data_IF_117548142453
#
_entry.id   IF_117548142453
#
_cell.length_a   1.000
_cell.length_b   1.000
_cell.length_c   1.000
_cell.angle_alpha   90.00
_cell.angle_beta   90.00
_cell.angle_gamma   90.00
#
_symmetry.space_group_name_H-M   'P 1'
#
loop_
_entity.id
_entity.type
_entity.pdbx_description
1 polymer ?
#
# COMPACT_ATOMS: atom_id res chain seq x y z
N UNK A 1 -32.36 31.78 9.56
CA UNK A 1 -31.09 31.64 9.46
C UNK A 1 -30.97 29.99 10.62
N UNK A 2 -30.83 28.80 9.79
CA UNK A 2 -30.89 27.43 9.92
C UNK A 2 -29.38 26.78 9.67
N UNK A 3 -28.35 26.85 11.34
CA UNK A 3 -27.44 26.41 11.38
C UNK A 3 -26.93 25.30 12.39
N UNK A 4 -26.21 24.46 12.14
CA UNK A 4 -25.31 23.98 13.04
C UNK A 4 -26.13 22.35 13.79
N UNK A 5 -25.31 21.54 13.19
CA UNK A 5 -25.10 19.98 13.95
C UNK A 5 -25.55 19.05 13.46
N UNK A 6 -24.84 18.55 12.52
CA UNK A 6 -24.37 16.94 12.12
C UNK A 6 -24.40 16.32 12.99
N UNK A 7 -24.83 15.45 13.86
CA UNK A 7 -25.09 14.80 15.12
C UNK A 7 -23.94 13.22 14.72
N UNK A 8 -23.23 13.58 14.11
CA UNK A 8 -22.52 12.26 14.22
C UNK A 8 -21.57 11.67 15.20
N UNK A 9 -21.43 12.68 15.84
CA UNK A 9 -20.42 12.60 17.28
C UNK A 9 -20.92 11.55 18.83
N UNK A 10 -22.19 11.14 18.22
CA UNK A 10 -22.80 10.62 19.34
C UNK A 10 -23.04 8.94 19.59
N UNK A 11 -21.85 8.24 18.91
CA UNK A 11 -22.38 7.27 19.14
C UNK A 11 -20.93 6.23 19.62
N UNK A 12 -19.81 7.11 20.57
CA UNK A 12 -18.91 6.03 20.25
C UNK A 12 -18.78 5.97 21.98
N UNK A 13 -19.17 6.69 22.73
CA UNK A 13 -19.31 6.94 24.21
C UNK A 13 -20.15 5.67 25.17
N UNK A 14 -20.52 4.57 24.25
CA UNK A 14 -20.85 3.59 25.40
C UNK A 14 -20.45 2.35 24.70
N UNK A 15 -19.76 2.40 24.36
CA UNK A 15 -19.17 0.88 23.93
C UNK A 15 -18.08 0.48 24.97
N UNK A 16 -18.05 -0.51 25.77
CA UNK A 16 -17.35 -0.83 26.82
C UNK A 16 -15.85 -0.65 27.18
N UNK A 17 -16.18 -0.43 28.23
CA UNK A 17 -15.43 -0.24 29.53
C UNK A 17 -15.29 -1.86 29.43
N UNK A 18 -14.67 -3.01 29.79
CA UNK A 18 -14.07 -3.80 30.30
C UNK A 18 -12.91 -4.85 29.61
N UNK A 19 -12.27 -4.36 28.48
CA UNK A 19 -11.37 -4.95 27.88
C UNK A 19 -10.14 -4.11 26.93
N UNK A 20 -10.17 -3.07 27.45
CA UNK A 20 -9.02 -2.09 26.35
C UNK A 20 -8.84 -1.13 28.03
N UNK A 21 -6.81 -1.83 28.56
CA UNK A 21 -6.17 -0.91 29.50
C UNK A 21 -5.92 0.08 28.37
N UNK A 22 -6.54 1.22 28.71
CA UNK A 22 -6.16 2.65 28.13
C UNK A 22 -5.66 2.77 26.88
N UNK A 23 -6.34 2.16 25.89
CA UNK A 23 -5.79 2.84 24.38
C UNK A 23 -6.74 4.04 24.15
N UNK A 24 -5.52 5.22 24.10
CA UNK A 24 -5.99 6.86 23.84
C UNK A 24 -5.97 6.88 22.25
N UNK A 25 -6.80 8.25 22.20
CA UNK A 25 -7.05 8.52 20.50
C UNK A 25 -5.97 8.88 19.71
N UNK A 26 -4.75 9.34 20.46
CA UNK A 26 -3.27 9.49 19.53
C UNK A 26 -2.63 7.77 19.52
N UNK A 27 -2.69 6.88 20.06
CA UNK A 27 -2.40 5.47 20.10
C UNK A 27 -3.11 4.94 18.84
N UNK A 28 -4.15 5.69 18.46
CA UNK A 28 -5.46 5.30 17.74
C UNK A 28 -4.93 5.25 16.62
N UNK A 29 -4.83 6.63 16.59
CA UNK A 29 -4.13 7.74 15.19
C UNK A 29 -2.83 6.69 14.89
N UNK A 30 -1.62 6.84 15.17
CA UNK A 30 -0.72 6.30 15.35
C UNK A 30 -1.09 5.10 14.59
N UNK A 31 -1.21 3.86 14.85
CA UNK A 31 -1.67 2.58 15.07
C UNK A 31 -2.70 2.35 13.23
N UNK A 32 -3.86 4.02 13.30
CA UNK A 32 -4.24 4.04 11.99
C UNK A 32 -3.35 4.43 10.85
N UNK A 33 -2.51 5.28 11.27
CA UNK A 33 -1.47 5.68 9.99
C UNK A 33 -0.54 4.73 9.71
N UNK A 34 0.13 3.74 10.65
CA UNK A 34 0.78 2.64 10.56
C UNK A 34 0.54 1.35 9.64
N UNK A 35 -1.16 1.34 9.94
CA UNK A 35 -1.64 0.49 9.02
C UNK A 35 -2.10 0.57 7.89
N UNK A 36 -2.22 1.21 7.29
CA UNK A 36 -2.21 2.89 6.13
C UNK A 36 -0.92 2.51 5.33
N UNK A 37 0.17 2.77 5.86
CA UNK A 37 1.40 2.33 5.48
C UNK A 37 2.32 1.25 5.15
N UNK A 38 1.57 -0.03 6.14
CA UNK A 38 1.73 -1.07 5.53
C UNK A 38 1.11 -1.80 4.67
N UNK A 39 -0.25 -1.53 4.44
CA UNK A 39 -0.99 -1.83 3.01
C UNK A 39 -0.52 -1.53 2.09
N UNK A 40 0.01 0.24 1.93
CA UNK A 40 0.68 0.73 1.12
C UNK A 40 1.63 0.07 0.54
N UNK A 41 2.60 -0.94 1.60
CA UNK A 41 3.61 -1.33 0.87
C UNK A 41 3.03 -2.77 0.33
N UNK A 42 2.06 -3.66 1.19
CA UNK A 42 1.73 -4.26 0.19
C UNK A 42 1.08 -4.53 -1.06
N UNK A 43 0.54 -3.52 -1.22
CA UNK A 43 -0.16 -3.53 -2.22
C UNK A 43 0.98 -2.78 -3.51
N UNK A 44 1.88 -2.33 -3.50
CA UNK A 44 3.21 -1.86 -4.28
C UNK A 44 4.05 -3.11 -4.14
N UNK A 45 3.85 -3.88 -3.80
CA UNK A 45 4.13 -5.61 -3.84
C UNK A 45 4.03 -6.13 -4.85
N UNK A 46 2.76 -6.07 -4.41
CA UNK A 46 1.36 -6.78 -5.04
C UNK A 46 1.48 -6.71 -7.03
N UNK A 47 1.55 -5.58 -6.91
CA UNK A 47 1.92 -4.41 -8.16
C UNK A 47 3.03 -4.97 -8.72
N UNK A 48 4.52 -5.19 -8.34
CA UNK A 48 5.31 -4.91 -8.50
C UNK A 48 5.80 -6.90 -8.78
N UNK A 49 5.20 -7.46 -7.80
CA UNK A 49 5.58 -8.80 -8.26
C UNK A 49 4.78 -9.31 -9.34
N UNK A 50 3.67 -9.10 -9.39
CA UNK A 50 2.91 -9.11 -11.24
C UNK A 50 3.54 -8.51 -12.02
N UNK A 51 3.76 -7.78 -12.45
CA UNK A 51 4.54 -7.08 -13.08
C UNK A 51 6.04 -8.07 -13.34
N UNK A 52 6.58 -8.66 -12.68
CA UNK A 52 7.58 -9.35 -12.62
C UNK A 52 7.52 -10.31 -13.04
N UNK A 53 6.90 -11.11 -12.49
CA UNK A 53 5.74 -12.78 -12.82
C UNK A 53 5.68 -12.72 -14.10
N UNK A 54 4.84 -11.32 -14.83
CA UNK A 54 4.19 -11.41 -16.33
C UNK A 54 5.28 -11.32 -17.20
N UNK A 55 7.08 -10.82 -16.89
CA UNK A 55 7.68 -10.68 -17.39
C UNK A 55 8.71 -12.83 -17.31
N UNK A 56 8.20 -13.26 -16.16
CA UNK A 56 9.13 -14.33 -16.27
C UNK A 56 10.34 -14.46 -15.29
N UNK A 57 10.52 -12.95 -14.98
CA UNK A 57 11.88 -12.83 -14.24
C UNK A 57 11.63 -13.42 -12.17
N UNK A 58 10.35 -13.60 -12.09
CA UNK A 58 10.30 -13.84 -10.74
C UNK A 58 11.18 -14.93 -10.27
N UNK A 59 11.86 -14.77 -9.53
CA UNK A 59 12.92 -15.96 -8.46
C UNK A 59 12.70 -15.91 -7.07
N UNK A 60 12.91 -17.27 -6.60
CA UNK A 60 12.52 -16.98 -5.23
C UNK A 60 13.21 -16.46 -4.41
N UNK A 61 15.04 -16.15 -4.97
CA UNK A 61 15.75 -14.61 -4.13
C UNK A 61 15.18 -13.35 -4.22
N UNK A 62 14.63 -13.03 -5.41
CA UNK A 62 14.09 -11.98 -5.67
C UNK A 62 12.58 -11.57 -4.63
N UNK A 63 12.03 -12.78 -4.94
CA UNK A 63 10.62 -12.69 -4.25
C UNK A 63 10.67 -12.45 -2.49
N UNK A 64 11.85 -13.10 -2.18
CA UNK A 64 11.94 -13.19 -0.81
C UNK A 64 12.58 -11.81 -0.52
N UNK A 65 13.60 -11.35 -1.06
CA UNK A 65 14.50 -9.99 -1.03
C UNK A 65 13.24 -8.44 -0.99
N UNK A 66 12.20 -8.70 -1.80
CA UNK A 66 11.30 -8.01 -2.37
C UNK A 66 10.46 -7.90 -0.73
N UNK A 67 10.13 -9.49 -0.28
CA UNK A 67 9.45 -9.31 1.06
C UNK A 67 10.26 -9.03 2.25
N UNK A 68 11.72 -9.09 2.19
CA UNK A 68 12.14 -8.37 3.22
C UNK A 68 12.05 -6.74 3.10
N UNK A 69 11.97 -6.01 2.27
CA UNK A 69 11.82 -4.68 2.24
C UNK A 69 10.65 -4.13 3.10
N UNK A 70 11.92 -3.23 3.93
CA UNK A 70 11.25 -2.48 5.12
C UNK A 70 10.56 -1.47 4.86
N UNK A 71 10.69 -0.61 3.40
CA UNK A 71 10.39 0.55 3.15
C UNK A 71 10.06 0.74 1.51
N UNK A 72 9.29 1.79 0.76
CA UNK A 72 8.71 1.39 -0.45
C UNK A 72 9.83 1.80 -1.16
N UNK A 73 10.91 2.54 -0.84
CA UNK A 73 11.94 3.03 -1.24
C UNK A 73 12.73 1.51 -1.56
N UNK A 74 13.02 1.05 -0.54
CA UNK A 74 13.46 -0.07 -0.90
C UNK A 74 13.20 -1.13 -1.32
N UNK A 75 11.76 -1.12 -1.41
CA UNK A 75 10.98 -1.94 -2.37
C UNK A 75 11.27 -1.54 -3.78
N UNK A 76 11.23 -0.35 -4.31
CA UNK A 76 11.35 -0.01 -5.24
C UNK A 76 12.70 0.18 -6.43
N UNK A 77 13.61 -0.14 -5.66
CA UNK A 77 15.24 0.07 -5.90
C UNK A 77 15.83 -1.33 -5.86
N UNK A 78 15.54 -2.63 -5.67
CA UNK A 78 14.89 -3.56 -5.55
C UNK A 78 14.24 -4.03 -7.48
N UNK A 79 13.02 -3.26 -7.30
CA UNK A 79 12.00 -3.83 -8.95
C UNK A 79 12.63 -2.71 -9.77
N UNK A 80 13.48 -1.69 -9.76
CA UNK A 80 14.18 -0.84 -10.75
C UNK A 80 14.33 -1.64 -11.73
N UNK A 81 15.63 -2.61 -11.96
CA UNK A 81 16.31 -3.27 -12.95
C UNK A 81 14.82 -3.89 -13.71
N UNK A 82 13.86 -4.37 -13.36
CA UNK A 82 12.70 -5.10 -13.97
C UNK A 82 11.77 -4.75 -13.85
N UNK A 83 11.64 -2.96 -14.29
CA UNK A 83 10.70 -1.69 -14.65
C UNK A 83 10.75 -1.68 -16.24
N UNK A 84 9.74 -2.64 -16.53
CA UNK A 84 9.12 -2.00 -18.13
C UNK A 84 9.49 -1.23 -18.67
N UNK A 85 10.06 -0.98 -20.48
CA UNK A 85 10.69 0.10 -20.76
C UNK A 85 9.58 0.46 -21.56
N UNK A 86 8.55 2.06 -20.89
CA UNK A 86 7.40 2.35 -21.63
C UNK A 86 7.74 2.36 -23.19
N UNK A 87 7.00 1.51 -23.87
CA UNK A 87 6.50 1.54 -25.24
C UNK A 87 6.67 2.64 -25.92
N UNK A 88 7.04 3.61 -26.55
CA UNK A 88 6.64 4.52 -27.61
C UNK A 88 5.37 4.38 -28.29
N UNK A 89 4.47 5.03 -29.09
CA UNK A 89 3.46 5.33 -29.68
C UNK A 89 3.81 4.68 -31.05
N UNK A 90 5.18 5.06 -31.80
CA UNK A 90 5.95 4.74 -32.41
C UNK A 90 6.03 3.22 -32.40
N UNK A 91 6.67 2.52 -31.36
CA UNK A 91 6.87 0.99 -31.55
C UNK A 91 6.03 0.43 -31.14
N UNK A 92 4.61 0.69 -31.03
CA UNK A 92 3.40 -0.26 -31.13
C UNK A 92 2.59 0.16 -32.30
N UNK A 93 2.61 1.14 -33.37
CA UNK A 93 2.02 1.44 -34.43
C UNK A 93 2.85 0.23 -35.61
N UNK A 94 4.40 -0.11 -35.06
CA UNK A 94 5.23 -0.44 -36.04
C UNK A 94 4.83 -1.90 -36.03
N UNK A 95 4.40 -2.59 -34.69
CA UNK A 95 3.31 -3.84 -34.23
C UNK A 95 2.70 -4.61 -34.83
N UNK A 96 2.13 -3.04 -35.75
CA UNK A 96 0.26 -3.48 -35.97
C UNK A 96 0.01 -3.59 -37.59
N UNK A 97 1.14 -2.30 -37.84
CA UNK A 97 0.95 -2.87 -39.39
C UNK A 97 2.08 -3.28 -40.05
#
# INVERSE_FOLDING_TARGET
MGAGGSAAGAWVARCGKEVSVGVDDAQLRDLAERLVSVRELEARWAAISASVEGQGELTEALRVSMLCAATRAALADRYRPYRPRRRTKAEIARERG
#
